data_IF_354820460466
#
_entry.id   IF_354820460466
#
_cell.length_a   1.000
_cell.length_b   1.000
_cell.length_c   1.000
_cell.angle_alpha   90.00
_cell.angle_beta   90.00
_cell.angle_gamma   90.00
#
_symmetry.space_group_name_H-M   'P 1'
#
loop_
_entity.id
_entity.type
_entity.pdbx_description
1 polymer ?
#
# COMPACT_ATOMS: atom_id res chain seq x y z
N UNK A 1 19.09 -4.47 14.77
CA UNK A 1 17.74 -3.82 14.97
C UNK A 1 16.89 -4.24 15.01
N UNK A 2 15.75 -4.23 15.03
CA UNK A 2 14.60 -5.68 15.59
C UNK A 2 13.74 -4.93 14.57
N UNK A 3 13.78 -3.27 13.86
CA UNK A 3 12.75 -3.12 13.46
C UNK A 3 13.18 -2.91 12.13
N UNK A 4 14.36 -2.92 11.64
CA UNK A 4 14.60 -2.00 10.11
C UNK A 4 14.07 -2.69 8.75
N UNK A 5 13.69 -3.93 9.30
CA UNK A 5 12.85 -4.50 8.43
C UNK A 5 11.25 -5.52 8.49
N UNK A 6 10.87 -4.98 9.54
CA UNK A 6 9.69 -5.03 9.79
C UNK A 6 8.48 -4.30 9.35
N UNK A 7 7.52 -5.20 8.44
CA UNK A 7 6.27 -4.65 7.90
C UNK A 7 5.24 -4.98 8.16
N UNK A 8 5.01 -5.83 9.38
CA UNK A 8 4.11 -6.88 9.92
C UNK A 8 3.20 -7.80 9.51
N UNK A 9 4.67 -8.34 8.68
CA UNK A 9 3.79 -9.58 7.98
C UNK A 9 3.07 -10.50 8.58
N UNK A 10 3.85 -10.89 9.83
CA UNK A 10 3.09 -11.90 11.33
C UNK A 10 1.42 -11.08 11.57
N UNK A 11 1.60 -9.90 11.26
CA UNK A 11 0.56 -9.50 12.25
C UNK A 11 -0.97 -9.58 10.77
N UNK A 12 -0.52 -9.24 9.80
CA UNK A 12 -1.46 -9.28 8.62
C UNK A 12 -1.69 -10.37 8.36
N UNK A 13 -0.70 -11.77 8.39
CA UNK A 13 -0.94 -12.74 8.64
C UNK A 13 -1.92 -13.72 8.85
N UNK A 14 -2.14 -13.31 10.75
CA UNK A 14 -3.00 -13.51 11.57
C UNK A 14 -4.56 -12.58 11.47
N UNK A 15 -4.19 -11.55 10.51
CA UNK A 15 -5.49 -10.55 10.14
C UNK A 15 -6.15 -11.72 9.28
N UNK A 16 -5.40 -11.43 8.00
CA UNK A 16 -5.89 -12.36 6.85
C UNK A 16 -6.83 -14.02 7.39
N UNK A 17 -6.04 -14.72 7.74
CA UNK A 17 -6.34 -15.85 8.38
C UNK A 17 -7.53 -16.23 9.08
N UNK A 18 -8.34 -14.94 9.89
CA UNK A 18 -9.82 -15.00 10.17
C UNK A 18 -10.35 -14.13 9.35
N UNK A 19 -10.15 -13.79 7.88
CA UNK A 19 -11.22 -12.91 7.47
C UNK A 19 -12.99 -13.40 7.67
N UNK A 20 -13.46 -12.64 7.64
CA UNK A 20 -14.86 -13.27 7.82
C UNK A 20 -15.66 -12.31 6.56
N UNK A 21 -16.63 -13.35 6.14
CA UNK A 21 -17.64 -12.51 5.06
C UNK A 21 -18.57 -11.42 5.50
N UNK A 22 -18.59 -10.55 4.97
CA UNK A 22 -18.74 -8.76 5.27
C UNK A 22 -18.06 -7.87 5.14
N UNK A 23 -16.59 -8.52 6.20
CA UNK A 23 -15.68 -8.07 6.19
C UNK A 23 -15.47 -6.77 5.31
N UNK A 24 -15.19 -5.29 5.76
CA UNK A 24 -14.85 -4.15 4.90
C UNK A 24 -13.74 -4.47 4.02
N UNK A 25 -12.95 -5.45 4.34
CA UNK A 25 -11.38 -6.01 3.80
C UNK A 25 -11.69 -6.63 2.40
N UNK A 26 -13.12 -6.95 2.36
CA UNK A 26 -13.47 -7.41 0.91
C UNK A 26 -14.39 -6.49 0.01
N UNK A 27 -14.28 -5.18 0.54
CA UNK A 27 -14.77 -4.10 -0.30
C UNK A 27 -13.92 -3.23 -1.03
N UNK A 28 -13.91 -2.88 -2.25
CA UNK A 28 -12.90 -2.14 -2.75
C UNK A 28 -13.28 -0.71 -2.47
N UNK A 29 -12.14 0.13 -2.61
CA UNK A 29 -12.29 1.34 -2.20
C UNK A 29 -12.91 2.47 -3.51
N UNK A 30 -14.15 3.22 -3.23
CA UNK A 30 -14.10 3.92 -4.44
C UNK A 30 -13.41 5.01 -5.35
N UNK A 31 -12.33 5.57 -4.84
CA UNK A 31 -11.14 6.34 -5.14
C UNK A 31 -10.08 5.52 -6.07
N UNK A 32 -10.28 4.07 -6.24
CA UNK A 32 -9.35 2.99 -7.10
C UNK A 32 -10.49 2.63 -7.69
N UNK A 33 -11.50 2.60 -8.03
CA UNK A 33 -12.71 1.82 -8.56
C UNK A 33 -12.26 3.63 -9.65
N UNK A 34 -12.34 4.80 -9.33
CA UNK A 34 -12.63 5.53 -10.00
C UNK A 34 -11.54 6.16 -10.21
N UNK A 35 -10.06 5.77 -10.46
CA UNK A 35 -8.83 5.74 -10.72
C UNK A 35 -8.54 5.08 -12.42
N UNK A 36 -9.37 3.94 -11.58
CA UNK A 36 -9.41 3.16 -13.00
C UNK A 36 -10.15 3.00 -13.85
N UNK A 37 -11.32 4.09 -13.83
CA UNK A 37 -12.52 4.47 -15.29
C UNK A 37 -11.43 5.38 -16.27
N UNK A 38 -9.98 5.45 -15.57
CA UNK A 38 -9.42 6.36 -16.39
C UNK A 38 -8.51 6.02 -17.15
N UNK A 39 -8.50 4.38 -17.28
CA UNK A 39 -7.27 3.32 -17.87
C UNK A 39 -7.83 2.74 -18.58
N UNK A 40 -6.83 1.88 -19.30
CA UNK A 40 -7.45 0.82 -20.61
C UNK A 40 -7.66 -0.35 -20.11
N UNK A 41 -8.39 -0.89 -20.49
CA UNK A 41 -8.44 -2.51 -20.50
C UNK A 41 -7.30 -2.82 -21.12
N UNK A 42 -7.53 -3.91 -20.47
CA UNK A 42 -6.36 -5.07 -20.56
C UNK A 42 -5.10 -4.97 -20.18
N UNK A 43 -5.36 -3.11 -20.16
CA UNK A 43 -3.70 -3.29 -19.23
C UNK A 43 -3.15 -3.90 -17.85
N UNK A 44 -1.79 -3.93 -17.31
CA UNK A 44 -1.33 -4.75 -16.45
C UNK A 44 -1.10 -4.06 -15.25
N UNK A 45 -1.80 -4.42 -14.16
CA UNK A 45 -1.91 -3.89 -12.64
C UNK A 45 -0.93 -4.61 -11.93
N UNK A 46 0.01 -4.29 -11.19
CA UNK A 46 0.31 -4.52 -10.16
C UNK A 46 -0.18 -4.26 -8.67
N UNK A 47 -1.02 -4.99 -7.49
CA UNK A 47 -1.61 -4.90 -6.53
C UNK A 47 -0.69 -5.36 -5.54
N UNK A 48 -0.17 -4.14 -5.00
CA UNK A 48 1.29 -3.97 -4.45
C UNK A 48 0.60 -3.46 -2.75
N UNK A 49 0.85 -5.20 -2.10
CA UNK A 49 0.21 -5.25 -0.63
C UNK A 49 -1.41 -5.76 -0.46
N UNK A 50 -1.77 -6.62 -1.65
CA UNK A 50 -3.13 -7.02 -2.00
C UNK A 50 -4.43 -7.78 -1.04
N UNK A 51 -3.35 -8.08 0.37
CA UNK A 51 -4.50 -8.42 1.53
C UNK A 51 -5.11 -9.80 0.66
N UNK A 52 -6.26 -9.74 1.17
CA UNK A 52 -7.30 -10.28 0.72
C UNK A 52 -7.63 -10.26 -0.62
N UNK A 53 -7.76 -9.68 -1.64
CA UNK A 53 -7.45 -9.00 -2.90
C UNK A 53 -8.79 -7.80 -2.94
N UNK A 54 -9.08 -7.22 -2.20
CA UNK A 54 -9.88 -6.57 -2.52
C UNK A 54 -10.51 -5.69 -3.82
N UNK A 55 -9.23 -5.26 -3.95
CA UNK A 55 -9.41 -4.47 -4.96
C UNK A 55 -8.32 -5.11 -6.70
N UNK A 56 -7.57 -6.16 -6.45
CA UNK A 56 -7.63 -7.12 -7.57
C UNK A 56 -8.10 -8.18 -8.04
N UNK A 57 -9.21 -8.19 -7.36
CA UNK A 57 -10.96 -9.28 -7.68
C UNK A 57 -11.55 -8.39 -8.59
N UNK A 58 -11.68 -6.74 -7.99
CA UNK A 58 -12.54 -5.64 -8.28
C UNK A 58 -12.21 -5.40 -10.00
N UNK A 59 -11.07 -5.07 -10.21
CA UNK A 59 -10.09 -4.88 -10.71
C UNK A 59 -9.96 -6.01 -12.00
N UNK A 60 -9.70 -6.95 -11.44
CA UNK A 60 -9.57 -8.12 -12.70
C UNK A 60 -11.49 -8.58 -13.26
N UNK A 61 -12.54 -8.21 -12.40
CA UNK A 61 -13.70 -8.35 -12.95
C UNK A 61 -14.25 -7.26 -13.97
N UNK A 62 -13.66 -6.61 -14.08
CA UNK A 62 -13.93 -5.35 -15.04
C UNK A 62 -12.69 -5.14 -16.70
N UNK A 63 -11.76 -6.17 -16.22
CA UNK A 63 -10.63 -6.78 -17.42
C UNK A 63 -9.67 -6.01 -17.70
N UNK A 64 -8.72 -6.28 -16.35
CA UNK A 64 -7.62 -6.34 -16.31
C UNK A 64 -6.79 -6.98 -15.90
N UNK A 65 -5.74 -6.96 -16.29
CA UNK A 65 -4.49 -8.25 -16.02
C UNK A 65 -4.09 -8.05 -14.73
N UNK A 66 -4.37 -8.86 -13.64
CA UNK A 66 -4.19 -8.27 -12.10
C UNK A 66 -2.76 -9.40 -11.57
N UNK A 67 -1.72 -8.99 -11.22
CA UNK A 67 -1.06 -9.25 -10.53
C UNK A 67 -1.27 -8.74 -9.18
N UNK A 68 -1.59 -9.80 -7.51
CA UNK A 68 -1.26 -9.63 -6.32
C UNK A 68 -0.49 -10.06 -5.57
N UNK A 69 0.44 -9.09 -5.11
CA UNK A 69 1.74 -9.20 -4.29
C UNK A 69 1.15 -9.26 -3.08
N UNK A 70 1.67 -9.95 -2.03
CA UNK A 70 1.96 -9.62 -0.42
C UNK A 70 2.79 -10.33 0.24
N UNK A 71 2.88 -10.26 1.41
CA UNK A 71 3.99 -10.87 2.26
C UNK A 71 3.10 -11.73 3.09
N UNK A 72 2.01 -11.49 3.28
CA UNK A 72 1.46 -12.43 3.55
C UNK A 72 0.53 -13.67 2.66
N UNK A 73 1.06 -14.94 3.39
CA UNK A 73 0.27 -16.14 2.06
C UNK A 73 -0.82 -16.64 2.63
N UNK A 74 -1.64 -16.25 3.50
CA UNK A 74 -2.98 -16.65 3.87
C UNK A 74 -3.92 -15.80 3.26
N UNK A 75 -3.43 -13.95 3.08
CA UNK A 75 -4.13 -13.29 2.15
C UNK A 75 -3.86 -13.93 0.60
N UNK A 76 -3.24 -14.12 -0.06
CA UNK A 76 -3.07 -14.52 -1.26
C UNK A 76 -3.87 -15.95 -1.35
N UNK A 77 -3.80 -17.01 -0.26
CA UNK A 77 -4.58 -17.72 -0.75
C UNK A 77 -5.98 -18.11 -0.65
N UNK A 78 -6.63 -16.43 0.09
CA UNK A 78 -7.69 -16.11 -0.33
C UNK A 78 -8.25 -15.69 -1.60
N UNK A 79 -7.10 -14.84 -2.19
CA UNK A 79 -7.44 -14.62 -4.08
C UNK A 79 -7.40 -15.85 -4.38
N UNK A 80 -6.45 -16.52 -4.43
CA UNK A 80 -6.29 -17.83 -5.26
C UNK A 80 -7.86 -18.98 -5.26
N UNK A 81 -8.32 -18.93 -4.09
CA UNK A 81 -9.73 -19.29 -3.83
C UNK A 81 -10.59 -18.78 -4.53
N UNK A 82 -11.20 -17.25 -4.94
CA UNK A 82 -11.66 -16.72 -5.04
C UNK A 82 -12.00 -16.65 -6.97
N UNK A 83 -10.91 -16.26 -7.43
CA UNK A 83 -10.74 -16.50 -8.64
C UNK A 83 -9.34 -16.88 -9.01
N UNK A 84 -9.43 -17.23 -10.00
CA UNK A 84 -8.00 -18.38 -11.15
C UNK A 84 -7.79 -17.07 -12.19
N UNK A 85 -8.00 -15.27 -12.44
CA UNK A 85 -7.79 -14.47 -13.33
C UNK A 85 -7.03 -13.75 -12.40
N UNK A 86 -6.46 -13.96 -11.37
CA UNK A 86 -5.27 -13.02 -10.80
C UNK A 86 -4.51 -13.74 -10.68
N UNK A 87 -3.21 -13.05 -10.74
CA UNK A 87 -2.02 -13.57 -10.97
C UNK A 87 -1.20 -13.53 -9.05
N UNK A 88 -1.25 -14.09 -8.49
CA UNK A 88 -0.56 -14.44 -6.95
C UNK A 88 0.81 -14.18 -6.57
N UNK A 89 1.61 -13.65 -5.85
CA UNK A 89 3.14 -13.52 -5.98
C UNK A 89 3.31 -13.45 -4.28
N UNK A 90 3.49 -14.04 -3.65
CA UNK A 90 4.42 -14.09 -1.96
C UNK A 90 5.47 -13.48 -2.62
N UNK A 91 5.79 -12.09 -1.71
CA UNK A 91 7.20 -11.43 -1.36
C UNK A 91 6.70 -9.86 -1.06
N UNK A 92 7.97 -9.44 -1.11
CA UNK A 92 8.24 -8.14 0.02
C UNK A 92 7.87 -6.67 -1.43
N UNK A 93 7.55 -5.94 -0.87
CA UNK A 93 7.00 -4.78 -1.41
C UNK A 93 8.81 -3.76 -1.70
N UNK A 94 9.62 -4.25 -1.00
CA UNK A 94 10.52 -3.60 -1.14
C UNK A 94 12.01 -4.51 -1.72
N UNK A 95 11.51 -5.66 -2.09
CA UNK A 95 12.00 -6.51 -2.94
C UNK A 95 11.44 -7.18 -3.77
N UNK A 96 11.47 -6.47 -5.39
CA UNK A 96 9.73 -6.92 -5.89
C UNK A 96 11.21 -7.98 -6.97
N UNK A 97 9.86 -9.36 -7.22
CA UNK A 97 10.08 -10.36 -8.00
C UNK A 97 9.86 -10.23 -9.31
N UNK A 98 9.82 -8.86 -9.96
CA UNK A 98 9.65 -8.44 -11.31
C UNK A 98 10.39 -7.90 -12.17
N UNK A 99 10.69 -7.86 -13.78
CA UNK A 99 11.35 -7.44 -14.63
C UNK A 99 11.11 -5.84 -14.73
N UNK A 100 12.04 -4.98 -15.14
CA UNK A 100 11.99 -3.75 -14.97
C UNK A 100 10.78 -3.49 -16.04
N UNK A 101 10.08 -2.73 -16.09
CA UNK A 101 8.98 -2.02 -17.15
C UNK A 101 8.07 -3.25 -17.41
N UNK A 102 7.46 -3.46 -16.27
CA UNK A 102 6.17 -5.03 -16.09
C UNK A 102 5.05 -4.75 -16.11
N UNK A 103 4.87 -3.51 -15.43
CA UNK A 103 3.25 -3.08 -15.32
C UNK A 103 3.20 -1.68 -15.90
N UNK A 104 1.81 -1.12 -16.42
CA UNK A 104 1.31 -0.57 -16.71
C UNK A 104 0.86 0.62 -15.78
N UNK A 105 0.61 0.02 -14.31
CA UNK A 105 0.32 0.59 -13.41
C UNK A 105 0.22 -0.34 -12.34
N UNK A 106 0.66 0.64 -10.93
CA UNK A 106 0.70 0.09 -9.74
C UNK A 106 0.22 0.56 -8.95
N UNK A 107 -0.61 -0.19 -7.63
CA UNK A 107 -1.86 0.34 -6.51
C UNK A 107 -1.36 -0.12 -5.70
N UNK A 108 -0.97 0.64 -4.77
CA UNK A 108 -0.57 0.33 -3.08
C UNK A 108 -1.62 1.25 -2.17
N UNK A 109 -2.14 0.38 -1.76
CA UNK A 109 -3.50 0.94 -0.38
C UNK A 109 -3.50 0.68 0.66
N UNK A 110 -3.09 1.80 1.90
CA UNK A 110 -2.81 1.89 3.00
C UNK A 110 -1.56 0.51 3.06
N UNK A 111 -0.59 0.49 2.62
CA UNK A 111 0.23 -0.31 2.36
C UNK A 111 2.22 0.18 2.73
N UNK A 112 2.33 0.65 1.45
CA UNK A 112 3.66 1.03 1.61
C UNK A 112 4.48 2.22 2.88
N UNK A 113 3.56 2.38 3.73
CA UNK A 113 3.63 3.62 4.99
C UNK A 113 4.24 2.00 5.82
N UNK A 114 3.84 0.66 5.73
CA UNK A 114 4.69 -0.20 7.25
C UNK A 114 5.93 -0.54 6.71
N UNK A 115 6.77 0.31 7.66
CA UNK A 115 8.22 -0.27 7.63
C UNK A 115 8.89 1.22 7.93
N UNK A 116 9.97 1.34 7.89
CA UNK A 116 11.16 2.38 8.39
C UNK A 116 11.38 3.04 6.65
N UNK A 117 12.28 4.61 6.82
CA UNK A 117 12.55 5.21 6.12
C UNK A 117 12.99 4.10 4.88
N UNK A 118 13.81 3.47 5.01
CA UNK A 118 14.81 2.52 4.64
C UNK A 118 13.52 1.94 3.78
N UNK A 119 12.82 1.08 4.28
CA UNK A 119 11.86 0.05 3.60
C UNK A 119 11.17 0.73 2.17
N UNK A 120 10.88 2.08 3.27
CA UNK A 120 9.82 2.94 2.01
C UNK A 120 10.59 3.39 0.71
N UNK A 121 11.86 3.44 1.19
CA UNK A 121 12.41 4.06 -0.02
C UNK A 121 12.78 3.11 -0.84
N UNK A 122 13.39 2.08 -0.58
CA UNK A 122 13.37 0.54 -1.65
C UNK A 122 12.15 0.36 -2.18
N UNK A 123 10.92 0.41 -1.47
CA UNK A 123 9.63 0.03 -2.30
C UNK A 123 9.57 1.15 -3.19
N UNK A 124 9.98 2.60 -3.13
CA UNK A 124 9.74 3.67 -3.97
C UNK A 124 10.58 2.84 -5.28
N UNK A 125 11.80 3.14 -5.06
CA UNK A 125 12.96 2.53 -6.03
C UNK A 125 12.19 1.32 -6.91
N UNK A 126 12.12 -0.35 -6.63
CA UNK A 126 11.21 -1.04 -6.93
C UNK A 126 9.84 -0.62 -7.69
N UNK A 127 8.90 0.16 -7.01
CA UNK A 127 7.74 0.78 -8.09
C UNK A 127 8.34 1.44 -9.48
N UNK A 128 9.06 2.82 -9.10
CA UNK A 128 9.88 2.80 -10.59
C UNK A 128 10.18 2.07 -11.09
N UNK A 129 10.70 0.84 -10.81
CA UNK A 129 11.93 -0.12 -11.65
C UNK A 129 10.99 -0.81 -12.34
N UNK A 130 9.42 -1.33 -11.79
CA UNK A 130 8.68 -2.32 -12.32
C UNK A 130 7.86 -1.54 -13.16
N UNK A 131 6.93 -0.51 -12.74
CA UNK A 131 6.12 0.62 -13.64
C UNK A 131 6.96 1.05 -14.86
N UNK A 132 6.32 0.97 -16.15
CA UNK A 132 6.56 1.61 -17.33
C UNK A 132 6.77 2.67 -17.55
N UNK A 133 7.45 3.73 -18.00
CA UNK A 133 7.53 4.64 -18.46
C UNK A 133 6.04 5.32 -18.94
N UNK A 134 5.90 6.73 -18.42
CA UNK A 134 4.61 6.97 -18.49
C UNK A 134 3.26 6.14 -17.94
N UNK A 135 3.51 5.20 -16.89
CA UNK A 135 2.67 4.34 -15.79
C UNK A 135 2.17 5.05 -15.20
N UNK A 136 1.14 4.78 -14.06
CA UNK A 136 1.00 5.25 -13.07
C UNK A 136 0.68 4.43 -11.83
N UNK A 137 1.34 5.09 -10.33
CA UNK A 137 1.26 4.79 -9.12
C UNK A 137 0.10 5.20 -8.41
N UNK A 138 -0.82 4.85 -8.44
CA UNK A 138 -1.57 5.51 -7.16
C UNK A 138 -1.72 4.54 -5.56
N UNK A 139 -1.37 5.67 -4.49
CA UNK A 139 -0.87 5.37 -3.62
C UNK A 139 -1.83 6.28 -2.32
N UNK A 140 -1.71 5.37 -0.96
CA UNK A 140 -2.05 6.24 0.38
C UNK A 140 -0.81 5.90 0.98
N UNK A 141 -1.03 7.47 1.95
CA UNK A 141 0.54 7.63 2.95
C UNK A 141 -0.23 8.01 3.82
N UNK A 142 0.57 7.77 5.53
CA UNK A 142 0.04 8.39 6.60
C UNK A 142 0.24 10.05 6.77
N UNK A 143 -0.62 10.52 6.70
CA UNK A 143 -0.33 11.96 6.85
C UNK A 143 0.43 12.36 8.41
N UNK A 144 0.88 13.93 8.44
CA UNK A 144 1.37 13.97 10.26
C UNK A 144 -0.08 14.52 10.86
N UNK A 145 -0.72 14.48 10.29
CA UNK A 145 -1.94 14.93 10.73
C UNK A 145 -2.73 13.26 11.77
N UNK A 146 -2.25 12.66 11.30
CA UNK A 146 -2.74 10.99 11.50
C UNK A 146 -1.92 10.86 12.83
N UNK A 147 -0.35 11.29 12.36
CA UNK A 147 0.53 11.13 13.78
C UNK A 147 0.15 11.81 15.19
N UNK A 148 -0.38 13.16 15.09
CA UNK A 148 -0.65 13.55 15.86
C UNK A 148 -1.79 13.02 17.12
N UNK A 149 -2.96 12.52 15.72
CA UNK A 149 -4.06 11.85 16.72
C UNK A 149 -4.01 10.46 17.28
N UNK A 150 -2.92 9.72 16.39
CA UNK A 150 -2.05 8.48 16.78
C UNK A 150 -1.31 8.61 18.37
N UNK A 151 -0.71 9.84 18.32
CA UNK A 151 0.37 10.20 19.92
C UNK A 151 -0.51 10.67 21.15
N UNK A 152 -2.00 11.37 20.74
CA UNK A 152 -2.87 11.44 21.54
C UNK A 152 -3.71 10.29 22.11
N UNK A 153 -3.69 9.70 21.66
CA UNK A 153 -4.66 7.97 21.36
C UNK A 153 -4.04 7.62 21.86
N UNK A 154 -3.08 6.57 21.57
CA UNK A 154 -2.17 5.04 21.53
C UNK A 154 -1.27 5.79 22.48
N UNK A 155 -0.75 4.56 23.28
CA UNK A 155 -0.05 4.57 24.27
C UNK A 155 2.25 4.28 23.68
N UNK A 156 2.66 5.15 24.49
CA UNK A 156 4.08 5.16 24.26
C UNK A 156 4.41 5.17 23.06
N UNK A 157 3.88 6.26 22.47
CA UNK A 157 4.70 6.52 20.98
C UNK A 157 6.18 6.98 21.20
N UNK A 158 7.26 6.13 20.07
CA UNK A 158 8.40 6.16 20.28
C UNK A 158 8.51 6.34 18.67
N UNK A 159 9.24 7.34 18.35
CA UNK A 159 9.89 7.54 17.04
C UNK A 159 11.60 6.74 16.83
N UNK A 160 11.57 5.87 15.89
CA UNK A 160 12.52 4.94 16.09
C UNK A 160 13.43 5.11 14.65
N UNK A 161 13.12 5.50 14.10
CA UNK A 161 14.12 6.63 13.33
C UNK A 161 13.09 7.67 12.29
N UNK A 162 13.77 8.49 11.63
CA UNK A 162 13.33 9.78 10.70
C UNK A 162 11.72 9.78 10.33
N UNK A 163 10.78 9.99 11.00
CA UNK A 163 8.74 9.99 10.73
C UNK A 163 8.51 8.24 10.32
N UNK A 164 9.26 7.75 11.45
CA UNK A 164 8.94 6.33 11.44
C UNK A 164 8.81 6.17 13.47
N UNK A 165 7.32 5.62 13.49
CA UNK A 165 7.08 5.46 14.78
C UNK A 165 5.92 4.30 14.97
N UNK A 166 6.74 3.75 16.35
CA UNK A 166 5.84 2.68 16.89
C UNK A 166 4.81 2.88 18.13
N UNK A 167 3.64 2.10 18.70
CA UNK A 167 3.30 2.46 19.64
C UNK A 167 2.89 1.00 20.78
N UNK A 168 2.49 1.54 21.63
CA UNK A 168 2.84 0.34 22.51
C UNK A 168 0.82 -0.10 22.82
N UNK A 169 0.24 -0.50 21.84
CA UNK A 169 -0.48 -1.06 21.44
C UNK A 169 -0.85 -2.16 20.92
N UNK A 170 -0.81 -3.43 21.61
CA UNK A 170 -1.40 -4.87 21.07
C UNK A 170 -1.88 -5.01 20.20
N UNK A 171 -3.31 -4.32 20.29
CA UNK A 171 -4.27 -4.90 19.54
C UNK A 171 -3.94 -3.95 18.04
N UNK A 172 -3.29 -3.21 17.70
CA UNK A 172 -3.03 -2.11 16.59
C UNK A 172 -1.97 -2.92 15.55
N UNK A 173 -2.08 -2.78 14.69
CA UNK A 173 -0.50 -2.48 13.57
C UNK A 173 0.40 -1.81 13.86
N UNK A 174 0.06 -0.65 14.44
CA UNK A 174 1.25 0.35 14.54
C UNK A 174 2.26 -0.15 15.58
N UNK A 175 2.25 -0.91 16.12
CA UNK A 175 2.99 -1.65 17.31
C UNK A 175 4.30 -2.27 16.32
N UNK A 176 4.16 -2.17 15.14
CA UNK A 176 4.90 -2.12 14.00
C UNK A 176 5.43 -0.70 13.61
N UNK A 177 6.23 -0.66 12.98
CA UNK A 177 6.73 0.70 12.38
C UNK A 177 5.76 1.36 10.72
N UNK A 178 5.38 2.56 11.31
CA UNK A 178 4.47 3.63 10.51
C UNK A 178 5.20 4.61 9.85
N UNK A 179 5.69 5.13 8.71
CA UNK A 179 5.77 6.25 8.60
C UNK A 179 4.85 7.07 8.33
N UNK A 180 5.27 8.46 8.81
CA UNK A 180 4.15 9.48 8.41
C UNK A 180 4.59 10.55 7.69
N UNK A 181 4.32 11.25 7.04
CA UNK A 181 4.58 12.51 6.22
C UNK A 181 3.95 13.93 6.42
N UNK A 182 4.56 14.85 6.32
CA UNK A 182 4.30 16.18 5.78
C UNK A 182 3.70 15.96 4.11
N UNK A 183 3.31 17.32 3.48
CA UNK A 183 3.45 17.27 1.85
C UNK A 183 4.98 17.72 1.25
N UNK A 184 5.97 18.26 1.98
CA UNK A 184 7.15 18.43 1.68
C UNK A 184 7.70 17.08 1.75
N UNK A 185 7.82 16.42 2.28
CA UNK A 185 8.63 15.19 3.09
C UNK A 185 7.95 14.31 1.74
N UNK A 186 6.47 14.16 1.72
CA UNK A 186 5.86 13.26 0.53
C UNK A 186 6.70 13.96 -1.13
N UNK A 187 6.63 15.02 -1.45
CA UNK A 187 7.36 15.64 -2.37
C UNK A 187 8.60 15.05 -2.79
N UNK A 188 9.51 15.66 -1.31
CA UNK A 188 10.57 14.81 -1.61
C UNK A 188 11.14 13.08 -1.82
N UNK A 189 9.85 12.36 -1.42
CA UNK A 189 10.19 11.07 -1.18
C UNK A 189 9.88 10.35 -2.77
N UNK A 190 9.08 10.90 -3.58
CA UNK A 190 8.56 10.65 -4.91
C UNK A 190 9.31 11.66 -6.14
N UNK A 191 10.46 11.67 -6.01
CA UNK A 191 11.09 12.55 -7.21
C UNK A 191 11.19 11.46 -8.44
N UNK A 192 11.51 11.91 -9.41
CA UNK A 192 10.95 11.22 -10.46
C UNK A 192 9.89 10.63 -10.95
N UNK A 193 8.73 10.94 -9.98
CA UNK A 193 7.23 11.46 -10.42
C UNK A 193 6.95 12.46 -10.67
N UNK A 194 5.55 12.25 -11.28
CA UNK A 194 5.20 13.71 -12.14
C UNK A 194 3.56 13.07 -10.90
N UNK A 195 3.39 14.31 -10.13
CA UNK A 195 2.03 14.23 -9.01
C UNK A 195 1.58 14.81 -9.64
N UNK A 196 0.21 13.95 -10.61
CA UNK A 196 -1.35 13.90 -11.17
C UNK A 196 -2.20 14.58 -10.28
N UNK A 197 -2.06 13.94 -9.11
CA UNK A 197 -3.06 13.98 -8.03
C UNK A 197 -3.16 14.07 -6.73
N UNK A 198 -2.85 14.49 -5.74
CA UNK A 198 -2.64 14.83 -4.27
C UNK A 198 -3.49 15.16 -3.38
N UNK A 199 -3.98 14.38 -2.32
CA UNK A 199 -4.88 14.69 -1.02
C UNK A 199 -4.44 14.63 0.17
N UNK A 200 -4.90 15.47 1.19
CA UNK A 200 -4.52 14.99 2.12
C UNK A 200 -5.84 15.37 2.95
N UNK A 201 -6.57 13.61 3.47
CA UNK A 201 -8.21 13.82 3.84
C UNK A 201 -8.06 12.46 4.60
N UNK A 202 -9.42 12.65 5.31
CA UNK A 202 -9.45 11.35 6.36
C UNK A 202 -9.95 10.06 5.52
N UNK A 203 -9.60 9.19 5.63
CA UNK A 203 -10.34 8.19 5.21
C UNK A 203 -11.48 7.16 6.09
N UNK A 204 -11.75 6.11 6.75
CA UNK A 204 -12.44 5.93 7.07
C UNK A 204 -13.20 6.23 8.34
N UNK A 205 -12.33 6.88 9.00
CA UNK A 205 -13.33 7.63 10.35
C UNK A 205 -12.39 8.57 10.42
N UNK A 206 -13.04 9.33 11.53
CA UNK A 206 -12.67 10.95 11.77
C UNK A 206 -11.22 10.66 12.47
N UNK A 207 -10.58 11.74 12.30
CA UNK A 207 -8.94 11.36 12.62
C UNK A 207 -7.47 10.35 11.54
N UNK A 208 -8.44 9.50 11.11
CA UNK A 208 -8.01 8.91 10.09
C UNK A 208 -7.34 9.58 8.71
N UNK A 209 -6.30 10.31 9.08
CA UNK A 209 -5.48 11.48 7.50
C UNK A 209 -5.02 10.68 6.96
N UNK A 210 -5.06 10.77 5.62
CA UNK A 210 -4.21 9.61 4.69
C UNK A 210 -3.66 10.76 4.01
N UNK A 211 -2.43 11.18 2.77
CA UNK A 211 -2.28 10.90 1.95
C UNK A 211 -3.01 10.34 1.16
N UNK A 212 -3.46 10.79 -0.60
CA UNK A 212 -3.98 10.26 -1.22
C UNK A 212 -3.34 10.62 -2.72
N UNK A 213 -2.81 9.44 -3.30
CA UNK A 213 -1.72 10.17 -4.80
C UNK A 213 -1.71 9.29 -5.97
N UNK A 214 -2.17 10.34 -7.12
CA UNK A 214 -1.76 9.26 -8.13
C UNK A 214 -0.71 10.11 -8.98
N UNK A 215 0.74 9.65 -9.36
CA UNK A 215 1.84 9.88 -9.75
C UNK A 215 2.08 9.45 -11.05
N UNK A 216 2.96 9.65 -12.24
CA UNK A 216 2.62 9.01 -13.43
C UNK A 216 4.35 9.21 -13.21
N UNK A 217 5.23 7.80 -13.40
CA UNK A 217 6.43 7.99 -14.02
C UNK A 217 7.30 8.37 -14.88
N UNK A 218 8.64 9.17 -14.86
CA UNK A 218 8.33 9.86 -16.01
C UNK A 218 10.31 10.09 -16.08
N UNK A 219 10.92 9.40 -15.26
CA UNK A 219 12.06 8.73 -15.43
C UNK A 219 12.54 7.81 -14.90
#
# INVERSE_FOLDING_TARGET
MKFKSDTADEHWSKVWGKIEDGSKWLTPEADVKRWAEGLSYGETILDLGAGVGRHALSLQSVGFKLTALDAAPEGLAEIDKACTGVTTQLGRMDDLPFENDTFDHVLSWNVIYHGDETVLLNTISEVRRVLKLGGTFMLTMLSKRRLRIDQEKLNNPKEISRNTWVFNDERSDKRHPHYYCSAVEMLALFQGFKVKWMEDREHDKPGSWHWYLILERTA
#
